data_IF_739820156316
#
_entry.id   IF_739820156316
#
_cell.length_a   1.000
_cell.length_b   1.000
_cell.length_c   1.000
_cell.angle_alpha   90.00
_cell.angle_beta   90.00
_cell.angle_gamma   90.00
#
_symmetry.space_group_name_H-M   'P 1'
#
loop_
_entity.id
_entity.type
_entity.pdbx_description
1 polymer ?
#
# COMPACT_ATOMS: atom_id res chain seq x y z
N UNK A 1 66.81 35.43 18.03
CA UNK A 1 64.98 36.13 16.89
C UNK A 1 64.84 35.14 15.68
N UNK A 2 65.32 34.32 15.08
CA UNK A 2 65.21 33.56 13.98
C UNK A 2 64.78 32.27 14.07
N UNK A 3 64.52 31.69 15.36
CA UNK A 3 64.52 30.51 15.66
C UNK A 3 62.41 30.69 16.27
N UNK A 4 62.59 32.30 16.69
CA UNK A 4 60.88 32.90 17.17
C UNK A 4 60.34 32.88 15.89
N UNK A 5 60.88 33.54 15.31
CA UNK A 5 60.27 33.93 13.56
C UNK A 5 59.46 32.38 12.91
N UNK A 6 60.60 31.31 13.03
CA UNK A 6 60.48 30.16 12.27
C UNK A 6 59.42 29.82 13.16
N UNK A 7 59.33 29.93 14.79
CA UNK A 7 58.08 29.12 15.30
C UNK A 7 56.62 29.55 14.82
N UNK A 8 56.98 31.12 15.31
CA UNK A 8 55.74 32.00 14.89
C UNK A 8 55.18 31.69 13.31
N UNK A 9 55.90 31.31 12.09
CA UNK A 9 55.43 31.21 10.86
C UNK A 9 54.64 29.41 10.68
N UNK A 10 55.19 28.76 11.38
CA UNK A 10 54.98 27.19 11.48
C UNK A 10 53.75 27.40 12.33
N UNK A 11 53.16 28.11 13.43
CA UNK A 11 52.21 28.43 14.30
C UNK A 11 51.00 28.73 12.84
N UNK A 12 50.89 29.67 12.66
CA UNK A 12 50.20 30.66 11.41
C UNK A 12 50.06 29.34 10.93
N UNK A 13 50.81 28.53 9.88
CA UNK A 13 50.50 27.84 8.71
C UNK A 13 49.78 26.44 9.29
N UNK A 14 49.80 25.98 10.36
CA UNK A 14 49.26 24.80 11.29
C UNK A 14 47.78 25.76 11.64
N UNK A 15 47.84 26.81 11.75
CA UNK A 15 46.48 27.33 12.34
C UNK A 15 45.34 27.47 11.36
N UNK A 16 46.28 27.82 9.99
CA UNK A 16 45.63 27.69 8.66
C UNK A 16 45.21 26.94 7.99
N UNK A 17 45.67 25.42 8.33
CA UNK A 17 45.78 24.28 7.79
C UNK A 17 44.44 23.92 8.23
N UNK A 18 44.29 24.06 9.96
CA UNK A 18 43.04 23.74 10.78
C UNK A 18 42.23 24.69 10.68
N UNK A 19 42.21 25.52 9.88
CA UNK A 19 40.84 26.61 9.24
C UNK A 19 40.09 25.85 8.00
N UNK A 20 41.01 25.50 7.25
CA UNK A 20 40.93 24.82 5.62
C UNK A 20 40.34 23.17 6.25
N UNK A 21 40.93 22.64 6.65
CA UNK A 21 39.47 21.06 7.41
C UNK A 21 38.85 21.52 8.01
N UNK A 22 38.86 22.31 9.12
CA UNK A 22 37.10 23.09 9.44
C UNK A 22 36.21 23.28 8.35
N UNK A 23 36.26 24.12 7.91
CA UNK A 23 35.63 24.68 6.45
C UNK A 23 35.35 23.46 5.63
N UNK A 24 36.29 22.86 5.04
CA UNK A 24 35.85 21.24 4.85
C UNK A 24 34.98 20.46 4.77
N UNK A 25 35.39 20.25 6.68
CA UNK A 25 34.22 19.26 7.59
C UNK A 25 32.42 20.00 7.54
N UNK A 26 32.72 21.29 7.71
CA UNK A 26 31.47 22.29 7.75
C UNK A 26 30.63 22.13 6.12
N UNK A 27 31.18 22.34 5.34
CA UNK A 27 30.79 22.60 3.76
C UNK A 27 30.21 20.79 3.34
N UNK A 28 31.11 19.47 4.12
CA UNK A 28 30.65 18.24 3.99
C UNK A 28 29.67 18.05 4.66
N UNK A 29 29.33 18.60 6.25
CA UNK A 29 28.14 18.39 6.75
C UNK A 29 27.24 19.51 6.23
N UNK A 30 27.21 20.04 5.61
CA UNK A 30 26.20 20.64 5.10
C UNK A 30 25.76 20.45 4.07
N UNK A 31 26.61 19.45 3.13
CA UNK A 31 26.07 18.74 1.82
C UNK A 31 25.63 17.84 2.58
N UNK A 32 26.14 16.90 3.33
CA UNK A 32 25.70 15.59 4.38
C UNK A 32 23.80 15.59 4.34
N UNK A 33 23.59 17.21 5.08
CA UNK A 33 22.25 17.00 5.59
C UNK A 33 21.57 17.88 4.61
N UNK A 34 21.69 18.55 3.49
CA UNK A 34 20.83 18.88 2.98
C UNK A 34 20.40 17.49 1.58
N UNK A 35 21.56 16.50 1.36
CA UNK A 35 21.33 14.89 1.34
C UNK A 35 20.07 14.35 1.95
N UNK A 36 20.55 14.23 3.49
CA UNK A 36 19.12 13.59 4.65
C UNK A 36 17.96 14.64 4.28
N UNK A 37 17.84 15.97 4.12
CA UNK A 37 16.59 16.40 3.83
C UNK A 37 16.33 15.69 2.83
N UNK A 38 16.66 15.65 1.68
CA UNK A 38 16.18 15.71 0.58
C UNK A 38 15.62 14.36 -0.11
N UNK A 39 16.42 12.75 0.81
CA UNK A 39 16.29 11.80 0.79
C UNK A 39 15.76 10.98 2.19
N UNK A 40 15.19 12.16 3.22
CA UNK A 40 14.84 11.31 4.59
C UNK A 40 13.45 10.40 3.88
N UNK A 41 12.72 10.28 3.36
CA UNK A 41 11.78 9.34 3.19
C UNK A 41 12.75 8.22 2.16
N UNK A 42 13.53 7.97 2.01
CA UNK A 42 13.98 6.89 1.33
C UNK A 42 14.11 5.72 2.27
N UNK A 43 14.65 5.54 3.55
CA UNK A 43 15.00 4.60 4.60
C UNK A 43 13.03 3.80 4.62
N UNK A 44 12.43 5.14 5.16
CA UNK A 44 10.98 4.85 5.23
C UNK A 44 10.25 4.06 4.30
N UNK A 45 10.76 3.84 3.42
CA UNK A 45 10.22 3.86 1.58
C UNK A 45 10.80 2.02 1.78
N UNK A 46 12.02 2.32 1.83
CA UNK A 46 12.67 0.89 1.99
C UNK A 46 12.27 -0.23 2.40
N UNK A 47 12.51 0.43 3.88
CA UNK A 47 11.56 -0.68 4.99
C UNK A 47 10.43 -0.63 4.45
N UNK A 48 9.03 -0.18 4.57
CA UNK A 48 8.15 -0.31 3.92
C UNK A 48 7.69 -1.03 2.69
N UNK A 49 8.40 -1.05 1.85
CA UNK A 49 8.16 -2.24 0.70
C UNK A 49 8.71 -3.87 1.16
N UNK A 50 9.79 -3.48 1.74
CA UNK A 50 10.56 -5.11 2.66
C UNK A 50 9.25 -5.34 3.68
N UNK A 51 8.59 -4.73 4.34
CA UNK A 51 7.25 -5.21 5.43
C UNK A 51 6.25 -5.83 4.38
N UNK A 52 6.06 -4.83 3.17
CA UNK A 52 4.99 -5.39 2.41
C UNK A 52 5.35 -6.83 2.07
N UNK A 53 6.48 -6.98 1.27
CA UNK A 53 6.91 -8.26 0.51
C UNK A 53 6.58 -9.15 1.66
N UNK A 54 7.09 -8.90 2.64
CA UNK A 54 6.95 -10.18 4.12
C UNK A 54 5.41 -10.05 4.68
N UNK A 55 4.97 -9.27 4.29
CA UNK A 55 3.48 -9.49 4.58
C UNK A 55 2.67 -10.47 3.75
N UNK A 56 2.68 -10.19 2.52
CA UNK A 56 2.37 -10.61 1.41
C UNK A 56 2.81 -12.40 1.90
N UNK A 57 3.78 -12.77 2.23
CA UNK A 57 4.61 -14.04 2.48
C UNK A 57 3.89 -14.53 3.67
N UNK A 58 3.95 -13.93 4.64
CA UNK A 58 3.20 -14.09 5.98
C UNK A 58 1.39 -14.78 5.94
N UNK A 59 0.86 -14.09 4.70
CA UNK A 59 -0.59 -13.64 4.24
C UNK A 59 -0.59 -15.17 3.71
N UNK A 60 0.19 -15.76 2.96
CA UNK A 60 -0.01 -17.32 2.58
C UNK A 60 0.68 -18.26 3.06
N UNK A 61 1.13 -17.88 4.50
CA UNK A 61 0.94 -18.85 5.45
C UNK A 61 -0.05 -18.92 6.67
N UNK A 62 -0.71 -18.19 6.54
CA UNK A 62 -1.50 -17.44 7.62
C UNK A 62 -2.72 -17.92 7.16
N UNK A 63 -2.58 -18.24 5.68
CA UNK A 63 -4.23 -18.68 5.38
C UNK A 63 -3.95 -19.87 4.48
N UNK A 64 -2.73 -20.87 4.87
CA UNK A 64 -2.72 -22.16 3.99
C UNK A 64 -3.46 -22.99 3.75
N UNK A 65 -4.76 -23.20 5.14
CA UNK A 65 -5.81 -23.74 4.79
C UNK A 65 -6.61 -23.66 3.86
N UNK A 66 -6.46 -22.59 3.28
CA UNK A 66 -7.64 -21.54 2.19
C UNK A 66 -7.36 -22.28 0.89
N UNK A 67 -8.78 -22.41 0.37
CA UNK A 67 -8.33 -22.98 -1.15
C UNK A 67 -7.88 -21.70 -2.07
N UNK A 68 -6.91 -21.65 -3.26
CA UNK A 68 -6.43 -20.62 -4.05
C UNK A 68 -7.19 -20.66 -4.90
N UNK A 69 -7.63 -20.00 -5.76
CA UNK A 69 -8.07 -19.35 -7.59
C UNK A 69 -7.56 -18.62 -7.95
N UNK A 70 -7.08 -19.16 -8.92
CA UNK A 70 -6.42 -17.90 -9.41
C UNK A 70 -7.05 -17.40 -11.13
N UNK A 71 -6.30 -16.18 -11.02
CA UNK A 71 -6.99 -15.05 -12.19
C UNK A 71 -6.37 -15.05 -13.02
N UNK A 72 -5.29 -13.99 -14.02
CA UNK A 72 -4.66 -13.07 -14.96
C UNK A 72 -4.06 -12.75 -13.99
N UNK A 73 -4.54 -11.68 -13.43
CA UNK A 73 -3.68 -10.84 -12.39
C UNK A 73 -3.76 -10.80 -11.17
N UNK A 74 -4.65 -11.90 -10.76
CA UNK A 74 -4.66 -11.83 -9.10
C UNK A 74 -5.06 -13.51 -8.98
N UNK A 75 -5.10 -13.47 -7.12
CA UNK A 75 -5.25 -14.81 -6.63
C UNK A 75 -6.26 -14.50 -5.42
N UNK A 76 -7.03 -15.61 -5.37
CA UNK A 76 -8.19 -15.11 -4.28
C UNK A 76 -7.97 -16.67 -3.38
N UNK A 77 -7.73 -16.67 -2.05
CA UNK A 77 -7.43 -17.22 -0.83
C UNK A 77 -8.86 -17.28 -0.25
N UNK A 78 -9.54 -18.10 -0.51
CA UNK A 78 -10.98 -18.39 0.51
C UNK A 78 -10.97 -19.63 1.08
N UNK A 79 -11.73 -19.62 2.23
CA UNK A 79 -12.49 -20.69 2.63
C UNK A 79 -13.20 -21.99 1.69
N UNK A 80 -13.54 -22.95 1.78
CA UNK A 80 -13.91 -24.42 0.83
C UNK A 80 -15.24 -24.06 0.73
N UNK A 81 -16.13 -23.20 1.80
CA UNK A 81 -17.87 -22.44 1.64
C UNK A 81 -18.03 -21.73 0.79
N UNK A 82 -16.70 -21.01 0.35
CA UNK A 82 -17.02 -19.84 -0.77
C UNK A 82 -16.66 -20.30 -1.61
N UNK A 83 -16.50 -20.99 -2.87
CA UNK A 83 -16.44 -20.69 -3.81
C UNK A 83 -17.42 -20.09 -5.16
N UNK A 84 -18.27 -20.01 -5.08
CA UNK A 84 -19.34 -19.45 -6.24
C UNK A 84 -18.81 -17.52 -5.57
N UNK A 85 -18.67 -17.11 -4.28
CA UNK A 85 -18.12 -16.19 -3.80
C UNK A 85 -16.89 -15.62 -4.38
N UNK A 86 -15.66 -16.71 -4.57
CA UNK A 86 -14.65 -16.54 -4.50
C UNK A 86 -14.39 -16.41 -6.43
N UNK A 87 -15.02 -16.83 -6.93
CA UNK A 87 -15.04 -16.73 -8.25
C UNK A 87 -15.57 -14.86 -8.91
N UNK A 88 -16.66 -15.23 -7.96
CA UNK A 88 -17.47 -13.37 -8.23
C UNK A 88 -16.37 -12.54 -8.12
N UNK A 89 -15.80 -12.77 -7.08
CA UNK A 89 -14.69 -11.62 -6.45
C UNK A 89 -13.31 -11.66 -7.25
N UNK A 90 -13.28 -12.64 -8.09
CA UNK A 90 -12.05 -12.71 -8.76
C UNK A 90 -12.62 -12.09 -10.35
N UNK A 91 -14.27 -12.21 -10.59
CA UNK A 91 -14.60 -11.89 -12.13
C UNK A 91 -14.62 -10.31 -11.55
N UNK A 92 -14.54 -9.58 -10.12
CA UNK A 92 -14.49 -8.20 -10.00
C UNK A 92 -13.65 -7.58 -10.17
N UNK A 93 -12.05 -8.07 -9.88
CA UNK A 93 -11.10 -8.10 -9.61
C UNK A 93 -10.35 -7.83 -10.28
N UNK A 94 -10.61 -8.52 -11.94
CA UNK A 94 -9.96 -8.68 -13.04
C UNK A 94 -10.52 -7.41 -13.98
N UNK A 95 -12.16 -7.72 -13.93
CA UNK A 95 -13.06 -6.71 -14.57
C UNK A 95 -12.13 -5.05 -13.55
N UNK A 96 -11.58 -4.52 -12.86
CA UNK A 96 -11.42 -3.92 -12.22
C UNK A 96 -9.64 -3.30 -12.79
N UNK A 97 -8.70 -4.72 -12.74
CA UNK A 97 -7.61 -4.49 -13.61
C UNK A 97 -7.48 -3.15 -14.25
N UNK A 98 -7.86 -3.29 -15.72
CA UNK A 98 -7.54 -2.43 -16.72
C UNK A 98 -7.86 -0.98 -16.60
N UNK A 99 -9.60 -0.58 -16.02
CA UNK A 99 -9.95 0.63 -16.35
C UNK A 99 -9.00 1.10 -14.56
N UNK A 100 -8.84 0.74 -13.87
CA UNK A 100 -7.97 1.25 -12.47
C UNK A 100 -6.41 1.57 -13.00
N UNK A 101 -5.96 0.67 -13.87
CA UNK A 101 -4.37 0.52 -14.15
C UNK A 101 -4.00 2.21 -15.21
N UNK A 102 -5.48 2.15 -16.08
CA UNK A 102 -5.54 3.04 -17.12
C UNK A 102 -5.61 4.52 -16.60
N UNK A 103 -6.89 4.51 -15.38
CA UNK A 103 -6.54 5.70 -14.68
C UNK A 103 -5.47 6.37 -14.16
N UNK A 104 -4.89 5.65 -13.10
CA UNK A 104 -3.58 5.83 -12.34
C UNK A 104 -2.70 5.82 -13.18
N UNK A 105 -2.85 5.27 -14.38
CA UNK A 105 -1.38 5.00 -15.52
C UNK A 105 -0.21 3.83 -15.17
N UNK A 106 -0.61 2.64 -14.32
CA UNK A 106 -0.03 1.74 -13.20
C UNK A 106 0.37 0.84 -14.33
N UNK A 107 1.48 0.33 -14.36
CA UNK A 107 1.86 -1.34 -15.31
C UNK A 107 1.75 -2.60 -13.89
N UNK A 108 0.93 -3.05 -13.59
CA UNK A 108 1.81 -4.33 -12.66
C UNK A 108 2.10 -5.09 -13.39
N UNK A 109 3.14 -5.96 -12.52
CA UNK A 109 3.62 -6.92 -13.21
C UNK A 109 3.43 -8.61 -12.55
N UNK A 110 2.71 -8.34 -11.45
CA UNK A 110 2.56 -9.32 -10.40
C UNK A 110 1.86 -9.60 -9.65
N UNK A 111 0.94 -11.01 -9.33
CA UNK A 111 -0.30 -11.17 -9.03
C UNK A 111 -0.74 -10.36 -7.51
N UNK A 112 -1.84 -10.02 -7.59
CA UNK A 112 -2.10 -9.52 -6.35
C UNK A 112 -3.08 -10.73 -5.04
N UNK A 113 -2.70 -10.65 -4.30
CA UNK A 113 -3.41 -11.46 -3.40
C UNK A 113 -4.96 -10.91 -2.39
N UNK A 114 -6.24 -11.24 -3.01
CA UNK A 114 -7.42 -11.06 -2.50
C UNK A 114 -7.62 -11.79 -1.08
N UNK A 115 -8.10 -11.68 -0.36
CA UNK A 115 -8.18 -12.62 0.90
C UNK A 115 -10.24 -12.66 0.84
N UNK A 116 -10.76 -13.02 1.10
CA UNK A 116 -11.78 -13.90 1.56
C UNK A 116 -12.45 -14.25 2.51
N UNK A 117 -13.50 -13.04 3.83
CA UNK A 117 -13.59 -13.65 5.08
C UNK A 117 -15.51 -13.96 4.39
N UNK A 118 -15.91 -15.03 5.52
CA UNK A 118 -17.27 -15.14 5.63
C UNK A 118 -17.74 -14.49 6.43
N UNK A 119 -17.70 -13.43 7.09
CA UNK A 119 -18.23 -12.16 8.24
C UNK A 119 -17.55 -11.64 8.82
N UNK A 120 -18.29 -10.43 9.13
CA UNK A 120 -17.68 -9.23 9.57
C UNK A 120 -16.24 -9.34 10.73
N UNK A 121 -17.28 -10.62 11.82
CA UNK A 121 -16.51 -10.86 12.91
C UNK A 121 -15.43 -11.74 12.41
N UNK A 122 -15.18 -12.39 11.33
CA UNK A 122 -13.93 -12.99 11.09
C UNK A 122 -12.85 -11.79 10.55
N UNK A 123 -13.61 -10.39 9.45
CA UNK A 123 -12.28 -9.73 9.25
C UNK A 123 -12.09 -8.98 10.42
N UNK A 124 -12.81 -8.42 11.35
CA UNK A 124 -12.62 -7.52 12.38
C UNK A 124 -11.39 -8.75 13.54
N UNK A 125 -11.76 -9.81 13.66
CA UNK A 125 -10.79 -10.38 14.31
C UNK A 125 -9.37 -10.52 13.80
N UNK A 126 -9.19 -10.96 12.27
CA UNK A 126 -8.13 -10.74 11.51
C UNK A 126 -7.21 -9.23 11.82
N UNK A 127 -7.99 -8.13 12.27
CA UNK A 127 -7.45 -6.75 12.06
C UNK A 127 -7.57 -6.21 13.43
N UNK A 128 -8.02 -7.27 14.58
CA UNK A 128 -8.29 -6.84 15.65
C UNK A 128 -9.57 -5.59 15.92
N UNK A 129 -10.26 -5.29 15.46
CA UNK A 129 -11.24 -4.29 15.18
C UNK A 129 -11.95 -4.28 16.45
N UNK A 130 -12.61 -3.32 16.85
CA UNK A 130 -14.25 -3.40 17.68
C UNK A 130 -15.26 -4.12 16.53
N UNK A 131 -15.83 -4.87 16.97
CA UNK A 131 -17.32 -5.20 16.42
C UNK A 131 -18.16 -4.43 15.81
N UNK A 132 -18.25 -2.88 16.28
CA UNK A 132 -18.90 -1.81 15.48
C UNK A 132 -17.94 -1.50 13.80
N UNK A 133 -17.25 -2.20 13.71
CA UNK A 133 -16.33 -2.00 12.26
C UNK A 133 -17.12 -2.79 11.15
N UNK A 134 -17.97 -2.16 10.26
CA UNK A 134 -18.58 -3.08 9.10
C UNK A 134 -17.43 -2.84 7.83
N UNK A 135 -16.43 -2.74 7.63
CA UNK A 135 -16.16 -2.00 6.51
C UNK A 135 -16.10 -3.23 5.08
N UNK A 136 -16.51 -3.36 4.02
CA UNK A 136 -16.90 -4.29 3.16
C UNK A 136 -15.29 -4.47 2.63
N UNK A 137 -14.73 -3.66 2.77
CA UNK A 137 -13.18 -3.91 1.45
C UNK A 137 -11.85 -3.46 2.36
N UNK A 138 -10.62 -3.72 2.47
CA UNK A 138 -9.52 -3.86 3.21
C UNK A 138 -8.45 -3.44 2.44
N UNK A 139 -7.45 -2.88 2.19
CA UNK A 139 -6.60 -2.63 1.40
C UNK A 139 -5.40 -2.45 2.70
N UNK A 140 -4.47 -3.50 2.98
CA UNK A 140 -3.34 -3.71 3.77
C UNK A 140 -1.84 -4.19 3.32
N UNK A 141 -1.17 -3.30 3.48
CA UNK A 141 0.39 -3.74 3.31
C UNK A 141 0.82 -5.00 1.79
N UNK A 142 -0.09 -4.47 0.66
CA UNK A 142 0.04 -5.69 -0.12
C UNK A 142 -0.83 -6.44 -0.64
N UNK A 143 -1.91 -6.25 0.49
CA UNK A 143 -2.98 -7.67 0.07
C UNK A 143 -4.45 -6.93 0.72
N UNK A 144 -4.86 -7.05 -0.36
CA UNK A 144 -6.94 -6.76 -0.36
C UNK A 144 -7.51 -8.14 0.27
N UNK A 145 -8.10 -7.45 1.11
CA UNK A 145 -8.96 -8.06 2.22
C UNK A 145 -10.62 -8.20 1.87
N UNK A 146 -11.66 -8.73 1.53
CA UNK A 146 -12.81 -8.80 1.08
C UNK A 146 -13.83 -9.68 2.07
N UNK A 147 -15.04 -9.00 2.18
CA UNK A 147 -16.39 -9.53 2.87
C UNK A 147 -17.00 -10.08 1.86
N UNK A 148 -17.01 -11.10 2.25
CA UNK A 148 -17.94 -12.58 1.12
C UNK A 148 -19.24 -11.29 1.31
N UNK A 149 -19.80 -11.39 -0.39
CA UNK A 149 -20.65 -10.73 -0.87
C UNK A 149 -22.36 -11.29 -0.43
N UNK A 150 -22.10 -12.31 0.26
CA UNK A 150 -23.12 -13.32 1.15
C UNK A 150 -23.37 -12.62 2.55
N UNK A 151 -22.50 -12.53 2.83
CA UNK A 151 -22.33 -11.38 4.34
C UNK A 151 -23.27 -9.55 4.47
N UNK A 152 -23.58 -9.50 3.28
CA UNK A 152 -24.10 -7.89 3.01
C UNK A 152 -25.50 -7.61 1.80
N UNK A 153 -25.30 -8.61 1.10
CA UNK A 153 -26.14 -8.97 -0.12
C UNK A 153 -27.39 -9.58 0.53
N UNK A 154 -28.52 -8.88 0.71
CA UNK A 154 -29.76 -9.83 1.00
C UNK A 154 -30.50 -10.38 -0.72
N UNK A 155 -30.45 -11.49 -0.75
CA UNK A 155 -30.50 -12.47 -1.93
C UNK A 155 -31.51 -13.13 -2.35
N UNK A 156 -32.84 -12.12 -3.07
CA UNK A 156 -33.78 -12.76 -3.59
C UNK A 156 -33.82 -13.59 -4.90
N UNK A 157 -32.79 -12.84 -5.38
CA UNK A 157 -32.54 -13.11 -7.08
C UNK A 157 -31.10 -13.04 -7.63
N UNK A 158 -30.03 -14.18 -7.85
CA UNK A 158 -28.99 -14.08 -7.91
C UNK A 158 -28.27 -13.14 -9.31
N UNK A 159 -29.30 -12.91 -10.07
CA UNK A 159 -28.81 -11.71 -10.96
C UNK A 159 -28.21 -10.29 -10.47
N UNK A 160 -29.60 -10.05 -9.70
CA UNK A 160 -29.33 -8.84 -8.41
C UNK A 160 -27.93 -9.13 -7.81
N UNK A 161 -27.86 -10.07 -7.45
CA UNK A 161 -26.72 -10.38 -6.47
C UNK A 161 -25.42 -9.87 -7.36
N UNK A 162 -25.11 -10.55 -8.39
CA UNK A 162 -23.66 -10.29 -9.24
C UNK A 162 -23.92 -8.80 -9.32
N UNK A 163 -25.13 -8.43 -10.24
CA UNK A 163 -24.60 -6.99 -10.61
C UNK A 163 -24.72 -5.91 -9.06
N UNK A 164 -25.20 -6.27 -7.70
CA UNK A 164 -24.85 -5.54 -6.91
C UNK A 164 -23.53 -5.67 -6.39
N UNK A 165 -22.93 -6.72 -6.25
CA UNK A 165 -21.93 -6.97 -6.01
C UNK A 165 -20.66 -6.48 -7.12
N UNK A 166 -20.51 -6.64 -8.39
CA UNK A 166 -19.77 -5.81 -9.36
C UNK A 166 -19.99 -3.94 -9.37
N UNK A 167 -21.06 -3.80 -9.01
CA UNK A 167 -21.27 -1.94 -8.92
C UNK A 167 -21.11 -1.57 -7.46
N UNK A 168 -21.40 -1.93 -6.35
CA UNK A 168 -21.29 -1.81 -5.09
C UNK A 168 -20.07 -2.22 -4.37
N UNK A 169 -19.56 -3.46 -4.61
CA UNK A 169 -18.60 -3.91 -3.83
C UNK A 169 -17.73 -3.16 -4.22
N UNK A 170 -16.21 -3.51 -2.94
CA UNK A 170 -15.33 -2.70 -2.69
C UNK A 170 -13.84 -2.99 -3.29
N UNK A 171 -13.98 -3.74 -4.71
CA UNK A 171 -12.71 -4.44 -5.28
C UNK A 171 -12.23 -3.24 -5.66
N UNK A 172 -12.73 -2.48 -6.69
CA UNK A 172 -12.21 -1.06 -7.32
C UNK A 172 -11.64 -0.53 -6.55
N UNK A 173 -11.94 -0.14 -5.32
CA UNK A 173 -11.76 1.09 -4.30
C UNK A 173 -10.53 0.34 -3.38
N UNK A 174 -10.07 -0.77 -3.29
CA UNK A 174 -9.38 -1.45 -2.54
C UNK A 174 -8.17 -1.90 -3.35
N UNK A 175 -8.56 -1.92 -4.80
CA UNK A 175 -7.39 -2.11 -5.74
C UNK A 175 -6.45 -0.78 -6.21
N UNK A 176 -7.87 0.16 -6.08
CA UNK A 176 -6.79 1.72 -6.28
C UNK A 176 -6.08 2.08 -5.36
N UNK A 177 -6.39 1.28 -3.53
CA UNK A 177 -5.36 1.79 -2.60
C UNK A 177 -4.38 0.67 -3.03
N UNK A 178 -4.33 -0.50 -3.59
CA UNK A 178 -2.97 -1.18 -3.55
C UNK A 178 -2.35 -0.64 -4.74
N UNK A 179 -2.69 0.19 -6.00
CA UNK A 179 -1.85 0.76 -6.59
C UNK A 179 -1.16 1.86 -6.55
N UNK A 180 -2.02 2.79 -5.29
CA UNK A 180 -1.64 3.97 -5.10
C UNK A 180 -0.13 3.68 -4.12
N UNK A 181 0.16 2.51 -3.49
CA UNK A 181 0.76 2.01 -2.45
C UNK A 181 2.00 1.56 -3.35
N UNK A 182 1.78 0.30 -4.20
CA UNK A 182 2.54 0.22 -5.34
C UNK A 182 3.55 1.45 -5.76
N UNK A 183 2.85 2.33 -5.90
CA UNK A 183 3.91 3.42 -6.73
C UNK A 183 4.41 4.22 -5.55
N UNK A 184 3.81 4.74 -4.66
CA UNK A 184 3.98 5.54 -3.52
C UNK A 184 5.42 5.11 -2.79
N UNK A 185 5.32 3.66 -2.43
CA UNK A 185 5.87 2.81 -1.98
C UNK A 185 5.51 2.96 0.12
N UNK A 186 4.20 2.96 0.49
CA UNK A 186 3.83 3.72 1.77
C UNK A 186 3.73 5.03 2.05
N UNK A 187 4.31 5.93 1.14
CA UNK A 187 4.58 7.53 1.57
C UNK A 187 3.77 8.27 0.93
N UNK A 188 2.34 8.40 1.42
CA UNK A 188 1.29 8.92 0.83
C UNK A 188 0.27 9.27 2.57
N UNK A 189 0.00 10.43 2.72
CA UNK A 189 -1.45 10.90 3.73
C UNK A 189 -2.72 9.92 3.44
N UNK A 190 -2.96 9.31 4.56
CA UNK A 190 -4.41 8.84 4.64
C UNK A 190 -5.67 9.26 3.47
N UNK A 191 -6.18 10.63 4.08
CA UNK A 191 -7.09 11.38 2.84
C UNK A 191 -6.73 11.28 1.70
N UNK A 192 -5.22 11.13 1.40
CA UNK A 192 -4.86 11.32 -0.35
C UNK A 192 -5.43 10.10 -1.04
N UNK A 193 -5.09 8.84 -0.56
CA UNK A 193 -5.02 7.66 -0.77
C UNK A 193 -6.60 7.24 -0.78
N UNK A 194 -7.87 7.74 0.11
CA UNK A 194 -8.98 7.59 0.14
C UNK A 194 -9.72 8.40 -0.96
N UNK A 195 -9.55 9.64 -0.86
CA UNK A 195 -10.02 10.44 -1.96
C UNK A 195 -9.10 9.89 -3.24
N UNK A 196 -8.39 9.57 -3.91
CA UNK A 196 -7.97 9.04 -5.08
C UNK A 196 -9.00 7.74 -5.22
N UNK A 197 -9.17 6.92 -4.13
CA UNK A 197 -9.57 5.44 -4.18
C UNK A 197 -11.07 5.59 -4.80
N UNK A 198 -11.72 6.58 -3.88
CA UNK A 198 -13.73 6.93 -4.41
C UNK A 198 -13.39 7.51 -5.41
N UNK A 199 -12.15 8.49 -6.46
CA UNK A 199 -12.31 8.98 -7.50
C UNK A 199 -12.32 7.97 -8.78
N UNK A 200 -11.57 6.88 -8.45
CA UNK A 200 -11.10 5.76 -9.27
C UNK A 200 -12.40 5.27 -9.33
N UNK A 201 -13.15 4.83 -8.28
CA UNK A 201 -14.23 3.75 -7.85
C UNK A 201 -15.41 4.81 -8.85
N UNK A 202 -15.75 5.92 -8.64
CA UNK A 202 -16.54 6.78 -9.14
C UNK A 202 -16.71 6.55 -10.31
N UNK A 203 -15.43 6.88 -11.47
CA UNK A 203 -15.46 7.13 -12.87
C UNK A 203 -15.64 5.20 -12.95
N UNK A 204 -15.15 4.35 -12.24
CA UNK A 204 -15.58 2.76 -12.94
C UNK A 204 -16.85 2.71 -12.53
N UNK A 205 -17.35 2.54 -11.85
CA UNK A 205 -18.71 1.90 -11.22
C UNK A 205 -19.72 3.30 -11.48
N UNK A 206 -19.54 4.32 -11.06
CA UNK A 206 -20.77 5.53 -10.87
C UNK A 206 -20.72 5.63 -9.62
N UNK A 207 -20.13 4.74 -8.38
CA UNK A 207 -20.75 4.76 -6.84
C UNK A 207 -20.62 5.81 -6.74
N UNK A 208 -20.66 6.34 -5.46
CA UNK A 208 -20.67 8.07 -4.58
C UNK A 208 -20.91 7.60 -3.15
N UNK A 209 -19.70 7.85 -2.17
CA UNK A 209 -20.33 6.94 -0.99
C UNK A 209 -20.79 8.55 -0.48
N UNK A 210 -22.13 8.20 0.41
CA UNK A 210 -22.50 9.34 0.51
C UNK A 210 -22.01 9.97 1.84
N UNK A 211 -21.22 9.21 2.36
CA UNK A 211 -20.75 9.63 4.19
C UNK A 211 -19.69 10.64 4.11
N UNK A 212 -20.33 11.66 4.11
CA UNK A 212 -18.95 13.39 4.27
C UNK A 212 -19.01 13.61 5.33
#
# INVERSE_FOLDING_TARGET
MQVQCDYLLEQKKVYSLWKRILGVLLAFLLLLSGLAYKYAALPKRVVYVCYRELNQYRTNLNFSGFNILKGEHFKILYPSSLGEEAELVLEAAEKAFSPVNNILQYRSSREVPVIIYSSHEAMNRNFRWDSSQSAMGVYWAGVIHILSPGAWIDDRDKKEYRETFLRHGPVVHEYAHYVVDSMAGGNYPRWLTEGIAQYVERKITGYVFEGA
#
